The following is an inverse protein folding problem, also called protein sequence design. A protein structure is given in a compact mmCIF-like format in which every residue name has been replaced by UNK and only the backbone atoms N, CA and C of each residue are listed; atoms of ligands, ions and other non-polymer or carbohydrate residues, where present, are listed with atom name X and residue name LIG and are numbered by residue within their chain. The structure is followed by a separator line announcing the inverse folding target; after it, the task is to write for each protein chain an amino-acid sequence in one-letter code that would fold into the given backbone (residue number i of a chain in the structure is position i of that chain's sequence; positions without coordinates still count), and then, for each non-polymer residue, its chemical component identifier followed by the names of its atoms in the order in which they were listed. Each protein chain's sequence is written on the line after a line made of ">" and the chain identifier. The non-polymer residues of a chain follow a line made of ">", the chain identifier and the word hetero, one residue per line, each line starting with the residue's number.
data_IF_770943772619
#
_entry.id   IF_770943772619
#
_cell.length_a   1.000
_cell.length_b   1.000
_cell.length_c   1.000
_cell.angle_alpha   90.00
_cell.angle_beta   90.00
_cell.angle_gamma   90.00
#
_symmetry.space_group_name_H-M   'P 1'
#
loop_
_entity.id
_entity.type
_entity.pdbx_description
1 polymer ?
#
# COMPACT_ATOMS: atom_id res chain seq x y z
N UNK A 1 -16.22 -4.71 -10.94
CA UNK A 1 -16.57 -3.06 -10.46
C UNK A 1 -17.86 -2.75 -9.70
N UNK A 2 -18.19 -2.79 -8.57
CA UNK A 2 -19.46 -2.52 -7.70
C UNK A 2 -19.79 -1.27 -7.38
N UNK A 3 -21.27 -0.70 -8.13
CA UNK A 3 -22.10 0.76 -7.76
C UNK A 3 -22.98 0.36 -7.68
N UNK A 4 -23.38 1.50 -6.54
CA UNK A 4 -25.14 1.64 -5.91
C UNK A 4 -26.16 1.57 -7.53
N UNK A 5 -26.75 1.04 -6.70
CA UNK A 5 -28.33 1.07 -8.58
C UNK A 5 -28.40 2.81 -8.98
N UNK A 6 -28.18 2.72 -10.18
CA UNK A 6 -28.59 4.12 -10.88
C UNK A 6 -27.98 3.80 -12.46
N UNK A 7 -28.84 4.49 -12.92
CA UNK A 7 -28.39 4.80 -14.54
C UNK A 7 -27.36 5.90 -15.03
N UNK A 8 -26.18 5.78 -15.01
CA UNK A 8 -25.05 6.20 -15.08
C UNK A 8 -24.51 6.17 -16.21
N UNK A 9 -23.96 7.15 -16.99
CA UNK A 9 -23.11 7.15 -18.01
C UNK A 9 -21.96 7.12 -17.91
N UNK A 10 -21.31 5.83 -18.16
CA UNK A 10 -20.20 5.54 -17.84
C UNK A 10 -19.10 6.25 -18.79
N UNK A 11 -19.31 6.51 -19.79
CA UNK A 11 -18.41 7.51 -20.47
C UNK A 11 -18.18 8.88 -20.10
N UNK A 12 -18.99 9.45 -19.03
CA UNK A 12 -18.88 10.58 -18.42
C UNK A 12 -17.87 10.43 -17.66
N UNK A 13 -18.34 9.40 -16.77
CA UNK A 13 -17.12 9.09 -15.40
C UNK A 13 -16.19 8.75 -15.87
N UNK A 14 -15.83 8.01 -16.95
CA UNK A 14 -14.35 7.72 -17.22
C UNK A 14 -13.47 8.54 -18.23
N UNK A 15 -14.44 9.79 -18.22
CA UNK A 15 -13.77 11.14 -19.13
C UNK A 15 -13.33 12.27 -17.64
N UNK A 16 -14.32 12.09 -16.41
CA UNK A 16 -14.15 12.71 -15.31
C UNK A 16 -13.42 12.58 -14.32
N UNK A 17 -12.32 11.17 -14.15
CA UNK A 17 -11.72 10.73 -13.12
C UNK A 17 -10.60 10.26 -13.90
N UNK A 18 -9.52 10.70 -13.43
CA UNK A 18 -8.34 10.51 -14.16
C UNK A 18 -8.16 9.04 -14.29
N UNK A 19 -7.76 8.71 -15.92
CA UNK A 19 -7.23 6.97 -16.31
C UNK A 19 -8.88 6.79 -16.25
N UNK A 20 -10.07 7.30 -16.36
CA UNK A 20 -11.15 6.49 -15.88
C UNK A 20 -11.12 5.89 -14.72
N UNK A 21 -10.49 5.88 -13.76
CA UNK A 21 -10.98 5.55 -12.21
C UNK A 21 -11.88 6.59 -11.62
N UNK A 22 -12.63 5.81 -11.45
CA UNK A 22 -14.64 6.69 -11.24
C UNK A 22 -14.34 6.06 -9.51
N UNK A 23 -15.36 6.27 -8.88
CA UNK A 23 -15.65 5.69 -7.97
C UNK A 23 -16.08 4.79 -7.57
N UNK A 24 -15.73 3.57 -6.65
CA UNK A 24 -16.08 1.91 -7.13
C UNK A 24 -15.86 1.72 -5.23
N UNK A 25 -16.81 0.88 -5.39
CA UNK A 25 -16.91 0.24 -4.15
C UNK A 25 -15.71 -0.88 -4.03
N UNK A 26 -15.18 -0.40 -2.61
CA UNK A 26 -14.39 -1.17 -2.06
C UNK A 26 -14.83 -2.49 -0.65
N UNK A 27 -15.97 -1.77 0.12
CA UNK A 27 -16.48 -2.47 1.05
C UNK A 27 -17.61 -1.37 1.79
N UNK A 28 -18.75 -2.46 1.93
CA UNK A 28 -19.98 -2.20 3.02
C UNK A 28 -19.61 -2.94 4.34
N UNK A 29 -19.86 -2.09 5.67
CA UNK A 29 -20.16 -2.02 6.67
C UNK A 29 -21.72 -2.24 6.82
N UNK A 30 -21.82 -2.73 8.59
CA UNK A 30 -22.80 -3.35 8.96
C UNK A 30 -24.69 -1.97 8.97
N UNK A 31 -23.73 -0.53 9.45
CA UNK A 31 -24.19 0.31 8.91
C UNK A 31 -24.86 1.09 7.48
N UNK A 32 -24.42 0.09 6.54
CA UNK A 32 -24.15 0.38 4.99
C UNK A 32 -23.72 1.11 4.49
N UNK A 33 -22.78 1.62 5.84
CA UNK A 33 -21.49 2.61 5.59
C UNK A 33 -20.61 2.27 4.41
N UNK A 34 -20.12 2.84 3.57
CA UNK A 34 -19.41 2.67 1.74
C UNK A 34 -17.99 3.38 1.85
N UNK A 35 -17.03 2.00 1.95
CA UNK A 35 -15.68 2.36 1.85
C UNK A 35 -15.54 2.68 0.20
N UNK A 36 -15.10 3.65 -0.35
CA UNK A 36 -15.10 4.00 -2.01
C UNK A 36 -13.61 4.48 -2.13
N UNK A 37 -13.57 3.88 -3.33
CA UNK A 37 -11.78 4.24 -4.17
C UNK A 37 -12.13 4.94 -5.29
N UNK A 38 -11.34 5.56 -5.80
CA UNK A 38 -11.46 6.67 -6.97
C UNK A 38 -10.01 7.22 -7.58
N UNK A 39 -9.79 7.20 -8.61
CA UNK A 39 -8.86 8.63 -9.11
C UNK A 39 -9.09 9.92 -8.47
N UNK A 40 -8.33 11.40 -9.02
CA UNK A 40 -8.73 12.54 -8.57
C UNK A 40 -9.77 12.80 -9.86
N UNK A 41 -11.25 14.02 -9.56
CA UNK A 41 -11.72 14.84 -10.19
C UNK A 41 -11.06 15.25 -11.43
N UNK A 42 -11.33 15.54 -12.06
CA UNK A 42 -10.77 16.28 -13.75
C UNK A 42 -11.86 17.75 -14.08
N UNK A 43 -11.71 18.31 -12.95
CA UNK A 43 -12.65 19.77 -13.21
C UNK A 43 -12.57 20.50 -14.31
N UNK A 44 -11.09 20.45 -14.98
CA UNK A 44 -11.06 21.48 -15.70
C UNK A 44 -10.00 22.69 -14.91
N UNK A 45 -9.53 23.40 -15.50
CA UNK A 45 -8.72 24.66 -15.38
C UNK A 45 -9.69 25.36 -14.59
N UNK A 46 -9.40 25.84 -13.38
CA UNK A 46 -10.30 26.61 -12.19
C UNK A 46 -11.29 25.74 -11.44
N UNK A 47 -11.99 25.03 -12.02
CA UNK A 47 -12.98 23.43 -11.28
C UNK A 47 -14.72 23.89 -12.00
N UNK A 48 -14.48 24.60 -13.50
CA UNK A 48 -15.65 24.73 -14.00
C UNK A 48 -16.50 23.94 -14.71
N UNK A 49 -15.66 22.82 -15.08
CA UNK A 49 -16.30 21.45 -15.47
C UNK A 49 -16.92 20.78 -13.99
N UNK A 50 -18.48 20.29 -14.45
CA UNK A 50 -18.96 19.44 -13.04
C UNK A 50 -19.49 18.81 -14.07
N UNK A 51 -19.52 17.06 -13.45
CA UNK A 51 -19.82 16.14 -13.96
C UNK A 51 -21.20 15.33 -13.27
N UNK A 52 -22.45 15.49 -13.43
CA UNK A 52 -23.62 15.01 -12.94
C UNK A 52 -23.79 13.71 -12.13
N UNK A 53 -23.16 12.71 -13.92
CA UNK A 53 -23.16 11.46 -12.98
C UNK A 53 -22.40 10.81 -11.76
N UNK A 54 -21.24 11.58 -12.22
CA UNK A 54 -19.90 11.52 -10.61
C UNK A 54 -20.40 12.22 -9.12
N UNK A 55 -21.39 13.25 -9.42
CA UNK A 55 -21.91 13.95 -8.04
C UNK A 55 -23.08 12.77 -8.14
N UNK A 56 -24.20 12.23 -8.92
CA UNK A 56 -25.02 11.19 -8.57
C UNK A 56 -24.92 9.96 -8.16
N UNK A 57 -23.47 9.09 -8.73
CA UNK A 57 -22.55 8.47 -7.93
C UNK A 57 -22.25 8.16 -6.59
N UNK A 58 -21.80 9.56 -6.09
CA UNK A 58 -21.15 10.00 -4.78
C UNK A 58 -22.28 10.19 -4.11
N UNK A 59 -23.49 10.60 -4.20
CA UNK A 59 -24.41 11.49 -3.56
C UNK A 59 -24.64 9.53 -3.27
N UNK A 60 -25.38 8.68 -4.15
CA UNK A 60 -25.77 7.21 -4.03
C UNK A 60 -24.69 6.51 -2.92
N UNK A 61 -23.95 6.65 -2.83
CA UNK A 61 -22.44 5.88 -1.94
C UNK A 61 -22.90 6.51 -0.76
N UNK A 62 -23.28 8.14 -0.34
CA UNK A 62 -23.78 8.92 0.75
C UNK A 62 -25.25 8.49 1.60
N UNK A 63 -25.83 8.30 0.78
CA UNK A 63 -27.58 8.35 0.88
C UNK A 63 -27.33 6.90 1.16
N UNK A 64 -26.57 5.77 1.09
CA UNK A 64 -26.63 4.10 2.11
C UNK A 64 -26.21 4.18 2.87
N UNK A 65 -25.29 5.01 4.01
CA UNK A 65 -25.28 5.25 5.50
C UNK A 65 -26.37 5.09 6.17
N UNK A 66 -27.42 6.35 5.72
CA UNK A 66 -28.49 6.91 6.31
C UNK A 66 -27.86 8.68 6.79
N UNK A 67 -26.25 8.91 6.40
CA UNK A 67 -26.05 9.95 6.62
C UNK A 67 -25.98 11.00 5.47
N UNK A 68 -25.76 12.59 5.91
CA UNK A 68 -25.94 13.47 5.17
C UNK A 68 -24.77 13.80 4.56
N UNK A 69 -23.64 13.26 4.53
CA UNK A 69 -22.48 13.72 4.38
C UNK A 69 -21.30 12.22 4.05
N UNK A 70 -20.98 12.52 3.01
CA UNK A 70 -19.54 12.03 2.51
C UNK A 70 -18.15 12.31 3.15
N UNK A 71 -17.26 11.75 3.27
CA UNK A 71 -15.73 12.25 3.80
C UNK A 71 -14.71 11.79 2.73
N UNK A 72 -14.01 12.56 1.91
CA UNK A 72 -13.33 12.68 0.99
C UNK A 72 -11.82 13.01 1.42
N UNK A 73 -11.52 12.02 1.64
CA UNK A 73 -9.83 11.56 1.83
C UNK A 73 -8.89 11.90 0.82
N UNK A 74 -8.38 13.12 0.36
CA UNK A 74 -7.38 13.32 -0.76
C UNK A 74 -5.95 12.82 -0.09
N UNK A 75 -5.68 12.20 -0.27
CA UNK A 75 -4.29 11.24 0.31
C UNK A 75 -3.05 12.44 0.32
N UNK A 76 -3.36 13.34 -0.66
CA UNK A 76 -2.57 14.32 -1.06
C UNK A 76 -2.35 15.69 -0.15
N UNK A 77 -1.35 16.69 0.27
CA UNK A 77 -1.33 18.05 0.77
C UNK A 77 -1.76 18.55 -0.31
N UNK A 78 -2.55 19.47 0.62
CA UNK A 78 -3.50 20.80 0.31
C UNK A 78 -2.59 21.41 -1.20
N UNK A 79 -1.60 21.62 -0.79
CA UNK A 79 -0.62 22.72 -1.61
C UNK A 79 -0.67 21.78 -3.06
N UNK A 80 0.05 20.82 -3.23
CA UNK A 80 -0.30 19.77 -4.30
C UNK A 80 -1.34 19.68 -5.00
N UNK A 81 -2.73 20.20 -4.17
CA UNK A 81 -4.27 19.64 -4.68
C UNK A 81 -4.42 21.05 -5.47
N UNK A 82 -4.16 22.05 -4.80
CA UNK A 82 -4.22 23.30 -5.40
C UNK A 82 -2.93 23.38 -6.66
N UNK A 83 -2.10 23.21 -6.59
CA UNK A 83 -1.50 23.19 -7.62
C UNK A 83 -1.90 22.24 -9.22
N UNK A 84 -2.38 21.03 -8.62
CA UNK A 84 -2.95 20.13 -9.48
C UNK A 84 -4.46 20.85 -10.42
N UNK A 85 -5.03 21.89 -9.56
CA UNK A 85 -6.01 22.18 -10.18
C UNK A 85 -5.80 23.30 -11.00
N UNK A 86 -4.40 24.06 -11.55
CA UNK A 86 -4.28 24.57 -11.95
C UNK A 86 -3.97 24.06 -13.87
N UNK A 87 -3.49 22.87 -13.56
CA UNK A 87 -3.25 21.91 -14.59
C UNK A 87 -4.08 21.11 -14.77
N UNK A 88 -5.69 21.70 -14.75
CA UNK A 88 -6.71 21.26 -15.39
C UNK A 88 -7.00 19.69 -14.41
N UNK A 89 -6.29 19.20 -13.75
CA UNK A 89 -6.85 18.56 -12.47
C UNK A 89 -7.36 18.82 -11.14
N UNK A 90 -7.68 18.25 -10.17
CA UNK A 90 -8.46 19.18 -9.04
C UNK A 90 -8.72 17.69 -7.73
N UNK A 91 -9.86 18.70 -6.91
CA UNK A 91 -10.34 18.06 -6.04
C UNK A 91 -11.85 18.86 -6.20
N UNK A 92 -12.95 18.07 -6.28
CA UNK A 92 -13.94 18.30 -5.60
C UNK A 92 -14.14 19.20 -5.00
N UNK A 93 -15.36 20.46 -5.57
CA UNK A 93 -15.57 21.27 -4.83
C UNK A 93 -16.55 21.56 -4.22
N UNK A 94 -16.65 22.45 -2.53
CA UNK A 94 -17.52 22.26 -2.11
C UNK A 94 -19.05 23.04 -2.90
N UNK A 95 -18.75 23.59 -4.03
CA UNK A 95 -19.46 24.05 -4.56
C UNK A 95 -20.44 22.97 -5.48
N UNK A 96 -19.90 22.21 -6.12
CA UNK A 96 -20.37 20.87 -7.19
C UNK A 96 -20.58 20.30 -6.38
N UNK A 97 -20.08 19.91 -4.74
CA UNK A 97 -20.05 18.52 -3.75
C UNK A 97 -20.47 19.20 -2.35
N UNK A 98 -21.86 19.74 -2.35
CA UNK A 98 -22.20 20.56 -1.02
C UNK A 98 -22.39 19.33 -0.23
N UNK A 99 -22.22 18.14 -0.67
CA UNK A 99 -22.92 16.99 0.53
C UNK A 99 -21.17 16.39 0.91
N UNK A 100 -20.28 16.81 0.02
CA UNK A 100 -18.94 16.06 0.41
C UNK A 100 -18.35 17.22 1.51
N UNK A 101 -17.65 16.19 2.72
CA UNK A 101 -16.57 16.91 3.62
C UNK A 101 -15.31 16.81 3.20
N UNK A 102 -14.25 17.70 2.44
CA UNK A 102 -12.88 17.33 2.21
C UNK A 102 -11.98 17.11 3.19
N UNK A 103 -11.24 15.82 2.91
CA UNK A 103 -10.03 15.75 4.09
C UNK A 103 -8.95 15.69 3.33
N UNK A 104 -7.94 16.61 3.31
CA UNK A 104 -6.23 16.35 2.89
C UNK A 104 -5.52 16.03 3.60
N UNK A 105 -4.62 14.83 3.75
CA UNK A 105 -4.28 14.11 3.95
C UNK A 105 -2.36 14.67 3.84
N UNK A 106 -1.67 14.37 4.45
CA UNK A 106 0.23 14.53 3.58
C UNK A 106 0.97 13.56 3.87
N UNK A 107 0.63 12.32 2.82
CA UNK A 107 1.25 11.50 2.63
C UNK A 107 2.72 11.93 1.38
N UNK A 108 3.55 10.83 1.47
CA UNK A 108 4.56 11.07 1.24
C UNK A 108 4.41 10.66 -0.67
N UNK A 109 5.26 11.51 -1.74
CA UNK A 109 4.68 11.26 -2.61
C UNK A 109 5.82 10.01 -3.20
N UNK A 110 5.53 9.25 -3.90
CA UNK A 110 6.34 7.96 -4.69
C UNK A 110 7.97 8.36 -4.42
N UNK A 111 8.53 9.49 -5.04
CA UNK A 111 9.59 9.95 -4.64
C UNK A 111 9.76 9.99 -3.05
N UNK A 112 9.39 10.70 -2.42
CA UNK A 112 9.47 11.07 -1.18
C UNK A 112 9.31 9.69 -0.44
N UNK A 113 8.55 8.30 -0.82
CA UNK A 113 9.27 7.04 -0.22
C UNK A 113 10.21 6.40 -0.89
N UNK A 114 10.54 6.51 -2.26
CA UNK A 114 11.53 6.09 -2.59
C UNK A 114 12.82 6.79 -1.80
N UNK A 115 13.00 7.81 -1.76
CA UNK A 115 14.08 8.52 -0.95
C UNK A 115 14.45 7.71 -0.15
N UNK A 116 13.47 7.85 1.08
CA UNK A 116 13.33 7.42 2.33
C UNK A 116 13.85 6.64 2.32
N UNK A 117 13.28 5.18 1.81
CA UNK A 117 13.71 3.80 1.66
C UNK A 117 15.14 3.56 1.07
N UNK A 118 15.96 3.85 0.30
CA UNK A 118 17.18 4.18 -0.26
C UNK A 118 18.05 4.61 1.23
N UNK A 119 17.87 5.53 1.70
CA UNK A 119 18.12 5.84 3.35
C UNK A 119 18.02 4.81 3.83
N UNK A 120 17.22 4.14 4.04
CA UNK A 120 17.10 2.81 5.11
C UNK A 120 17.81 2.29 4.29
N UNK A 121 18.36 1.59 3.25
CA UNK A 121 18.58 0.34 2.78
C UNK A 121 20.33 1.02 2.81
N UNK A 122 20.78 2.18 2.75
CA UNK A 122 22.17 2.47 3.14
C UNK A 122 22.48 2.65 4.44
N UNK A 123 21.54 2.79 5.20
CA UNK A 123 21.91 2.48 7.12
C UNK A 123 22.07 0.74 7.06
N UNK A 124 21.00 0.16 6.68
CA UNK A 124 20.87 -1.22 6.97
C UNK A 124 22.03 -2.18 6.34
N UNK A 125 22.68 -1.69 5.32
CA UNK A 125 23.95 -3.11 4.39
C UNK A 125 25.20 -2.07 4.77
N UNK A 126 25.69 -1.01 5.17
CA UNK A 126 26.55 -0.12 5.46
C UNK A 126 27.04 -0.16 6.95
N UNK A 127 26.21 0.55 7.35
CA UNK A 127 26.52 1.04 8.65
C UNK A 127 26.46 0.00 9.80
N UNK A 128 26.99 -0.16 11.34
CA UNK A 128 27.14 -1.24 11.93
C UNK A 128 26.02 -0.90 12.92
N UNK A 129 25.37 -2.36 13.13
CA UNK A 129 24.20 -2.55 13.62
C UNK A 129 24.56 -2.09 15.28
N UNK A 130 22.86 -1.26 16.22
CA UNK A 130 23.25 -0.82 17.52
C UNK A 130 24.00 0.61 17.52
N UNK A 131 24.79 1.00 16.83
CA UNK A 131 25.85 2.11 16.82
C UNK A 131 24.80 3.38 16.64
N UNK A 132 25.53 4.64 17.25
CA UNK A 132 24.90 5.69 17.85
C UNK A 132 24.66 6.07 16.28
N UNK A 133 25.44 6.10 15.36
CA UNK A 133 25.55 6.79 13.89
C UNK A 133 24.00 6.08 13.10
N UNK A 134 24.09 4.24 13.43
CA UNK A 134 23.15 3.68 12.96
C UNK A 134 21.61 4.33 13.16
N UNK A 135 21.59 4.48 14.67
CA UNK A 135 20.20 4.68 15.10
C UNK A 135 19.51 6.10 14.51
N UNK A 136 20.76 7.46 14.53
CA UNK A 136 20.71 8.34 13.72
C UNK A 136 20.24 8.47 12.19
N UNK A 137 21.49 7.70 11.84
CA UNK A 137 20.75 7.39 10.06
C UNK A 137 19.30 6.61 10.03
N UNK A 138 19.20 5.70 10.65
CA UNK A 138 17.52 5.17 10.57
C UNK A 138 16.54 6.25 10.94
N UNK A 139 16.42 7.27 11.95
CA UNK A 139 15.68 8.27 11.89
C UNK A 139 15.62 9.19 10.67
N UNK A 140 17.21 9.52 10.42
CA UNK A 140 17.05 10.79 9.34
C UNK A 140 16.57 9.95 8.14
N UNK A 141 16.28 8.99 7.75
CA UNK A 141 15.77 7.86 6.37
C UNK A 141 14.49 8.73 6.43
N UNK A 142 13.91 8.95 7.50
CA UNK A 142 12.08 9.54 7.81
C UNK A 142 11.10 8.00 7.58
N UNK A 143 11.50 6.85 7.27
CA UNK A 143 11.12 5.12 6.91
C UNK A 143 9.93 5.02 7.68
N UNK A 144 10.50 5.12 9.27
CA UNK A 144 9.23 4.38 10.26
C UNK A 144 8.16 5.65 10.75
N UNK A 145 8.82 7.41 10.12
CA UNK A 145 8.03 8.53 10.33
C UNK A 145 6.72 8.07 9.36
N UNK A 146 7.12 7.72 8.17
CA UNK A 146 6.44 7.73 6.69
C UNK A 146 5.23 5.91 7.30
N UNK A 147 5.96 5.66 7.40
CA UNK A 147 4.51 4.45 8.21
C UNK A 147 3.72 4.76 8.99
N UNK A 148 4.89 5.22 10.09
CA UNK A 148 3.47 5.95 11.10
C UNK A 148 2.66 7.05 10.86
N UNK A 149 2.84 7.49 9.96
CA UNK A 149 1.84 8.81 9.15
C UNK A 149 0.94 7.58 8.73
N UNK A 150 1.19 6.48 7.89
CA UNK A 150 0.67 5.83 7.34
C UNK A 150 -0.47 5.38 7.84
N UNK A 151 -0.25 4.76 9.09
CA UNK A 151 -0.92 3.83 10.11
C UNK A 151 -1.87 4.99 10.65
N UNK A 152 -1.59 5.91 11.20
CA UNK A 152 -2.29 6.87 11.89
C UNK A 152 -3.42 7.30 11.24
N UNK A 153 -3.45 7.73 9.71
CA UNK A 153 -4.22 8.50 8.77
C UNK A 153 -5.17 7.00 8.63
N UNK A 154 -4.54 5.96 8.22
CA UNK A 154 -5.71 4.61 7.94
C UNK A 154 -6.39 4.36 9.16
N UNK A 155 -5.82 4.31 10.67
CA UNK A 155 -6.86 4.61 11.68
C UNK A 155 -7.68 5.06 12.02
N UNK A 156 -8.00 6.92 11.57
CA UNK A 156 -8.72 7.74 11.54
C UNK A 156 -9.23 7.74 10.74
N UNK A 157 -9.20 7.12 9.26
CA UNK A 157 -10.12 6.48 7.85
C UNK A 157 -11.03 6.19 8.92
N UNK A 158 -10.27 4.49 9.03
CA UNK A 158 -10.85 3.93 9.47
C UNK A 158 -11.98 3.34 11.02
N UNK A 159 -11.63 4.57 12.32
CA UNK A 159 -12.26 4.95 12.94
C UNK A 159 -13.82 6.09 12.56
N UNK A 160 -13.56 6.49 11.80
CA UNK A 160 -14.41 7.62 11.01
C UNK A 160 -15.52 6.83 10.29
N UNK A 161 -14.95 5.77 9.50
CA UNK A 161 -15.80 4.85 8.77
C UNK A 161 -16.55 4.10 9.80
N UNK A 162 -16.13 3.33 10.73
CA UNK A 162 -17.03 2.30 12.11
C UNK A 162 -18.33 3.48 13.01
N UNK A 163 -17.54 4.47 12.94
CA UNK A 163 -18.71 5.82 13.53
C UNK A 163 -20.21 5.57 12.39
N UNK A 164 -19.85 5.04 11.16
CA UNK A 164 -21.40 5.00 10.40
C UNK A 164 -21.43 6.11 8.82
N UNK A 165 -19.98 6.72 9.12
CA UNK A 165 -19.75 7.29 7.49
C UNK A 165 -19.23 7.17 6.26
N UNK A 166 -19.93 7.05 5.28
CA UNK A 166 -19.44 6.82 4.34
C UNK A 166 -17.98 7.70 3.84
N UNK A 167 -16.99 6.87 3.15
CA UNK A 167 -15.59 7.61 2.51
C UNK A 167 -15.41 7.60 1.06
N UNK A 168 -15.10 8.18 0.81
CA UNK A 168 -14.19 8.27 -0.51
C UNK A 168 -12.65 8.38 -0.46
N UNK A 169 -11.46 7.52 -0.59
CA UNK A 169 -10.30 7.77 -0.65
C UNK A 169 -10.28 7.90 -2.38
N UNK A 170 -9.05 8.80 -2.46
CA UNK A 170 -8.45 9.36 -3.90
C UNK A 170 -6.99 9.55 -3.60
N UNK A 171 -6.33 9.63 -4.51
CA UNK A 171 -5.04 10.46 -4.82
C UNK A 171 -5.38 10.48 -6.54
N UNK A 172 -4.10 11.09 -7.12
CA UNK A 172 -3.74 11.53 -7.73
C UNK A 172 -4.60 10.45 -9.50
N UNK A 173 -3.57 9.37 -9.49
CA UNK A 173 -4.37 8.12 -10.24
C UNK A 173 -5.32 7.29 -9.17
N UNK A 174 -4.68 6.97 -7.77
CA UNK A 174 -5.79 6.59 -7.01
C UNK A 174 -5.28 4.82 -7.34
N UNK A 175 -4.22 4.28 -7.66
CA UNK A 175 -3.41 3.37 -7.47
C UNK A 175 -2.17 3.21 -6.77
N UNK A 176 -1.92 3.88 -5.66
CA UNK A 176 -0.69 3.76 -4.73
C UNK A 176 -0.87 4.06 -3.34
N UNK A 177 -0.83 4.90 -3.13
CA UNK A 177 -1.02 5.38 -1.43
C UNK A 177 -2.91 5.10 -1.20
N UNK A 178 -3.78 5.42 -2.37
CA UNK A 178 -4.84 4.87 -2.02
C UNK A 178 -5.12 3.35 -2.06
N UNK A 179 -4.20 2.56 -2.70
CA UNK A 179 -4.56 0.88 -2.18
C UNK A 179 -4.19 0.88 -1.02
N UNK A 180 -2.91 1.98 -0.40
CA UNK A 180 -2.19 1.53 0.98
C UNK A 180 -3.54 2.14 2.38
N UNK A 181 -3.79 2.93 1.81
CA UNK A 181 -4.89 3.84 2.56
C UNK A 181 -6.23 2.61 2.79
N UNK A 182 -6.72 2.24 1.94
CA UNK A 182 -7.87 1.11 1.68
C UNK A 182 -7.67 -0.20 1.90
N UNK A 183 -6.56 -0.89 2.07
CA UNK A 183 -5.98 -2.06 2.54
C UNK A 183 -6.28 -1.78 4.28
N UNK A 184 -5.32 -1.06 4.68
CA UNK A 184 -5.12 -0.79 6.02
C UNK A 184 -6.63 -0.42 6.40
N UNK A 185 -7.39 -0.15 6.19
CA UNK A 185 -8.56 0.62 6.62
C UNK A 185 -9.35 -0.65 6.47
N UNK A 186 -9.31 -1.80 5.81
CA UNK A 186 -10.01 -2.94 5.96
C UNK A 186 -9.55 -3.93 6.91
N UNK A 187 -8.32 -3.63 6.93
CA UNK A 187 -7.60 -4.81 8.16
C UNK A 187 -8.22 -4.65 9.54
N UNK A 188 -8.12 -2.82 9.51
CA UNK A 188 -8.59 -1.93 10.78
C UNK A 188 -10.12 -2.68 10.93
N UNK A 189 -10.77 -2.72 9.82
CA UNK A 189 -12.59 -2.94 10.07
C UNK A 189 -13.05 -3.55 9.89
N UNK A 190 -12.55 -5.06 9.14
CA UNK A 190 -12.91 -5.93 9.01
C UNK A 190 -11.87 -7.75 9.43
N UNK A 191 -12.73 -8.52 10.06
CA UNK A 191 -11.92 -9.51 10.96
C UNK A 191 -11.19 -10.51 9.68
N UNK A 192 -12.24 -10.85 8.48
CA UNK A 192 -12.04 -11.48 6.95
C UNK A 192 -10.31 -10.92 6.76
N UNK A 193 -9.65 -9.94 6.78
CA UNK A 193 -8.80 -9.54 6.20
C UNK A 193 -7.93 -9.90 6.81
N UNK A 194 -7.94 -10.39 8.10
CA UNK A 194 -7.15 -10.61 9.25
C UNK A 194 -6.40 -11.97 9.25
N UNK A 195 -7.30 -12.78 8.03
CA UNK A 195 -7.44 -14.16 7.88
C UNK A 195 -6.08 -14.28 6.66
N UNK A 196 -5.20 -15.61 6.75
CA UNK A 196 -4.61 -15.82 5.55
C UNK A 196 -5.64 -15.66 4.13
N UNK A 197 -6.43 -16.11 4.08
CA UNK A 197 -7.06 -16.29 2.45
C UNK A 197 -7.78 -14.72 2.54
N UNK A 198 -8.13 -13.63 3.52
CA UNK A 198 -8.86 -12.58 3.48
C UNK A 198 -7.43 -11.96 3.08
N UNK A 199 -6.47 -11.95 3.71
CA UNK A 199 -5.25 -10.77 3.55
C UNK A 199 -4.79 -11.45 1.81
N UNK A 200 -5.01 -12.59 1.58
CA UNK A 200 -4.64 -12.64 -0.07
C UNK A 200 -5.82 -12.17 -0.67
N UNK A 201 -7.11 -12.10 -0.45
CA UNK A 201 -8.44 -11.58 -1.11
C UNK A 201 -8.24 -10.08 -1.01
N UNK A 202 -7.57 -9.37 -0.25
CA UNK A 202 -7.39 -8.26 0.19
C UNK A 202 -6.04 -7.94 -0.78
N UNK A 203 -4.92 -8.72 -1.13
CA UNK A 203 -4.11 -7.68 -2.28
C UNK A 203 -4.37 -8.25 -3.55
N UNK A 204 -4.85 -9.49 -3.96
CA UNK A 204 -5.73 -9.62 -5.09
C UNK A 204 -6.76 -8.56 -5.87
N UNK A 205 -7.74 -8.15 -4.54
CA UNK A 205 -8.75 -7.24 -4.98
C UNK A 205 -8.28 -5.59 -4.93
N UNK A 206 -7.64 -5.44 -4.01
CA UNK A 206 -7.12 -3.67 -3.96
C UNK A 206 -6.01 -3.32 -4.09
N UNK A 207 -5.00 -4.11 -4.56
CA UNK A 207 -3.49 -4.09 -5.25
C UNK A 207 -3.95 -4.32 -6.84
N UNK A 208 -4.06 -6.05 -7.20
CA UNK A 208 -3.80 -6.37 -8.51
C UNK A 208 -4.77 -6.09 -9.45
N UNK A 209 -6.34 -6.20 -8.99
CA UNK A 209 -7.27 -5.83 -9.94
C UNK A 209 -7.53 -4.71 -9.70
N UNK A 210 -7.31 -3.78 -8.87
CA UNK A 210 -7.26 -2.32 -8.92
C UNK A 210 -6.32 -1.50 -9.49
N UNK A 211 -4.96 -2.42 -10.33
CA UNK A 211 -4.41 -1.98 -11.18
C UNK A 211 -3.26 -1.32 -10.51
N UNK A 212 -2.60 -1.69 -9.31
CA UNK A 212 -1.69 -1.02 -8.78
C UNK A 212 -0.41 -1.38 -9.63
N UNK A 213 0.59 -0.52 -9.84
CA UNK A 213 1.75 -0.72 -11.01
C UNK A 213 2.55 -1.35 -10.65
N UNK A 214 2.59 -2.43 -9.94
CA UNK A 214 3.48 -3.45 -9.57
C UNK A 214 5.00 -3.62 -10.44
N UNK A 215 4.99 -3.63 -11.59
CA UNK A 215 6.23 -3.98 -12.47
C UNK A 215 6.54 -2.36 -12.59
N UNK A 216 6.06 -1.14 -12.73
CA UNK A 216 6.34 0.31 -12.75
C UNK A 216 7.63 0.21 -11.50
N UNK A 217 7.07 0.05 -10.18
CA UNK A 217 7.08 0.24 -8.83
C UNK A 217 8.09 -0.86 -8.43
N UNK A 218 7.97 -1.82 -9.05
CA UNK A 218 9.19 -2.73 -8.42
C UNK A 218 10.61 -2.82 -9.69
N UNK A 219 9.96 -2.42 -10.51
CA UNK A 219 11.66 -2.51 -11.76
C UNK A 219 11.61 -3.83 -12.14
N UNK A 220 10.88 -4.62 -11.79
CA UNK A 220 11.02 -5.96 -12.51
C UNK A 220 10.67 -6.65 -14.02
N UNK A 221 11.93 -7.02 -14.54
CA UNK A 221 11.67 -7.32 -16.14
C UNK A 221 12.12 -6.24 -16.80
N UNK A 222 13.00 -5.06 -16.26
CA UNK A 222 13.62 -4.01 -16.95
C UNK A 222 14.86 -4.27 -16.29
N UNK A 223 15.84 -3.98 -17.70
CA UNK A 223 17.39 -4.44 -17.11
C UNK A 223 17.64 -2.49 -16.61
N UNK A 224 17.33 -2.52 -15.02
CA UNK A 224 18.00 -1.35 -14.08
C UNK A 224 19.23 -1.62 -13.64
N UNK A 225 20.23 -0.91 -13.42
CA UNK A 225 21.72 -1.13 -13.12
C UNK A 225 21.65 -1.38 -11.56
N UNK A 226 20.42 -1.88 -10.84
CA UNK A 226 20.32 -2.19 -9.49
C UNK A 226 18.85 -3.01 -9.41
N UNK A 227 19.37 -3.96 -8.48
CA UNK A 227 18.46 -4.60 -8.01
C UNK A 227 18.56 -4.87 -6.63
N UNK A 228 18.17 -3.58 -5.39
CA UNK A 228 18.49 -3.99 -3.83
C UNK A 228 18.33 -4.91 -3.45
N UNK A 229 16.47 -5.01 -3.53
CA UNK A 229 15.97 -5.76 -2.85
C UNK A 229 16.07 -7.08 -3.22
N UNK A 230 16.37 -7.83 -4.71
CA UNK A 230 16.53 -8.91 -4.72
C UNK A 230 18.17 -9.55 -3.97
N UNK A 231 18.98 -8.15 -3.96
CA UNK A 231 20.13 -8.47 -2.97
C UNK A 231 20.17 -8.77 -1.26
N UNK A 232 19.30 -8.05 -0.65
CA UNK A 232 18.81 -8.71 0.19
C UNK A 232 17.66 -9.67 0.67
N UNK A 233 17.23 -10.17 -0.25
CA UNK A 233 16.07 -11.48 -0.64
C UNK A 233 16.20 -12.62 -1.09
N UNK A 234 17.62 -13.04 -1.66
CA UNK A 234 17.66 -14.33 -2.21
C UNK A 234 17.84 -15.47 -0.90
N UNK A 235 17.11 -16.28 -0.42
CA UNK A 235 16.70 -17.21 -0.05
C UNK A 235 17.37 -18.20 -1.55
N UNK A 236 17.97 -17.81 -2.09
CA UNK A 236 19.11 -18.82 -3.38
C UNK A 236 20.27 -18.20 -3.68
N UNK A 237 21.32 -19.07 -3.54
CA UNK A 237 22.19 -18.88 -3.04
C UNK A 237 22.94 -18.09 -4.01
N UNK A 238 23.27 -16.61 -3.81
CA UNK A 238 24.46 -15.74 -4.34
C UNK A 238 24.30 -14.90 -2.37
N UNK A 239 25.43 -15.59 -1.51
CA UNK A 239 25.49 -15.08 -0.42
C UNK A 239 25.98 -13.50 -0.93
N UNK A 240 26.02 -12.56 -0.02
CA UNK A 240 26.47 -11.17 -0.16
C UNK A 240 27.89 -11.23 -0.13
N UNK A 241 28.44 -11.66 -0.80
CA UNK A 241 29.98 -11.71 -1.17
C UNK A 241 29.84 -11.95 -3.23
N UNK A 242 30.47 -10.54 -2.88
CA UNK A 242 31.18 -9.95 -3.84
C UNK A 242 30.42 -8.93 -4.99
N UNK A 243 29.68 -8.41 -4.49
CA UNK A 243 29.47 -7.19 -5.08
C UNK A 243 30.24 -6.14 -4.19
N UNK A 244 30.97 -5.51 -4.79
CA UNK A 244 31.52 -3.98 -4.29
C UNK A 244 31.35 -3.10 -3.92
N UNK A 245 30.89 -2.80 -2.54
CA UNK A 245 29.89 -2.32 -1.58
C UNK A 245 29.80 -0.71 -2.27
N UNK A 246 31.23 -0.96 -2.53
CA UNK A 246 31.15 0.91 -3.40
C UNK A 246 30.40 0.68 -4.67
N UNK A 247 29.76 -0.12 -5.48
CA UNK A 247 29.10 0.00 -6.82
C UNK A 247 28.20 -0.19 -6.30
N UNK A 248 27.24 -0.90 -5.31
CA UNK A 248 25.80 -0.91 -4.15
C UNK A 248 25.94 0.63 -4.23
N UNK A 249 26.83 1.18 -3.48
CA UNK A 249 26.87 2.80 -2.82
C UNK A 249 26.62 3.77 -4.27
N UNK A 250 27.47 3.27 -5.03
CA UNK A 250 27.04 4.46 -6.56
C UNK A 250 26.16 4.21 -7.14
N UNK A 251 25.35 2.91 -7.00
CA UNK A 251 24.14 2.67 -7.52
C UNK A 251 22.90 3.39 -6.95
N UNK A 252 22.97 3.33 -5.28
CA UNK A 252 21.94 4.15 -4.98
C UNK A 252 21.73 5.79 -4.97
N UNK A 253 23.43 5.83 -5.32
CA UNK A 253 23.38 7.65 -5.73
C UNK A 253 23.14 8.04 -7.24
N UNK A 254 23.08 7.31 -7.69
CA UNK A 254 23.23 7.45 -9.58
C UNK A 254 21.68 7.07 -10.29
N UNK A 255 21.02 6.49 -9.24
CA UNK A 255 19.82 5.70 -9.63
C UNK A 255 18.47 7.31 -10.06
N UNK A 256 18.83 7.58 -11.50
CA UNK A 256 18.00 8.29 -11.94
C UNK A 256 15.89 8.09 -12.51
N UNK A 257 15.56 7.25 -12.13
CA UNK A 257 14.69 6.71 -12.06
C UNK A 257 13.44 7.02 -11.02
N UNK A 258 12.78 7.75 -11.69
CA UNK A 258 11.11 8.60 -10.98
C UNK A 258 10.34 7.93 -10.80
N UNK A 259 10.00 6.35 -10.93
CA UNK A 259 8.93 5.50 -11.51
C UNK A 259 8.63 4.36 -10.55
N UNK A 260 9.87 4.18 -9.92
CA UNK A 260 10.24 3.18 -8.70
C UNK A 260 9.91 3.72 -7.80
N UNK A 261 9.10 2.73 -6.58
CA UNK A 261 9.45 3.07 -5.36
C UNK A 261 8.30 2.15 -4.40
N UNK A 262 9.03 1.74 -3.36
CA UNK A 262 8.47 0.79 -2.48
C UNK A 262 6.94 1.06 -1.82
N UNK A 263 6.31 0.89 -2.73
CA UNK A 263 4.59 1.33 -1.92
C UNK A 263 3.99 -0.13 -1.36
N UNK A 264 4.17 -1.06 -2.06
CA UNK A 264 3.06 -1.92 -1.59
C UNK A 264 4.26 -2.64 -0.68
N UNK A 265 5.49 -2.57 -0.28
CA UNK A 265 6.78 -2.90 0.12
C UNK A 265 6.17 -2.43 2.00
N UNK A 266 5.99 -0.87 1.68
CA UNK A 266 5.91 0.01 2.83
C UNK A 266 4.03 -0.59 3.19
N UNK A 267 3.33 -0.71 2.88
CA UNK A 267 1.77 -1.91 3.16
C UNK A 267 2.36 -2.89 4.19
N UNK A 268 2.96 -3.76 3.15
CA UNK A 268 3.42 -4.55 3.98
C UNK A 268 3.93 -4.58 5.45
N UNK A 269 4.88 -3.71 5.46
CA UNK A 269 5.91 -3.23 7.05
C UNK A 269 4.53 -2.87 7.25
N UNK A 270 3.97 -1.47 7.12
CA UNK A 270 2.94 -1.14 8.56
C UNK A 270 1.71 -2.18 8.85
N UNK A 271 1.48 -3.63 7.99
CA UNK A 271 0.81 -5.00 8.63
C UNK A 271 1.66 -5.11 9.28
N UNK A 272 3.12 -4.97 9.21
CA UNK A 272 3.95 -6.09 10.40
C UNK A 272 3.44 -5.05 11.64
N UNK A 273 4.37 -3.89 11.55
CA UNK A 273 3.94 -2.76 12.71
C UNK A 273 2.75 -3.59 13.86
N UNK A 274 1.16 -3.64 12.60
CA UNK A 274 0.17 -3.38 13.55
C UNK A 274 -0.21 -4.78 13.53
N UNK A 275 0.54 -5.86 13.30
CA UNK A 275 0.68 -7.44 13.71
C UNK A 275 1.67 -7.79 14.81
N UNK A 276 2.44 -6.70 15.24
CA UNK A 276 3.56 -7.25 16.01
C UNK A 276 2.41 -6.14 17.73
N UNK A 277 1.70 -4.91 17.28
CA UNK A 277 1.57 -4.67 18.40
C UNK A 277 -0.05 -5.64 18.84
N UNK A 278 -0.94 -6.47 17.78
CA UNK A 278 -1.50 -7.14 17.90
C UNK A 278 -1.73 -8.69 17.42
N UNK A 279 -0.47 -9.29 17.88
CA UNK A 279 -0.23 -10.56 17.65
C UNK A 279 -1.63 -11.65 17.45
N UNK A 280 -2.30 -11.82 18.31
CA UNK A 280 -3.39 -12.69 18.28
C UNK A 280 -4.55 -12.28 17.40
N UNK A 281 -4.33 -11.13 16.59
CA UNK A 281 -5.65 -10.94 15.74
C UNK A 281 -5.35 -10.94 14.67
N UNK A 282 -4.30 -11.83 14.28
CA UNK A 282 -4.03 -11.81 12.39
C UNK A 282 -3.73 -13.77 12.39
N UNK A 283 -4.07 -14.08 11.50
CA UNK A 283 -3.98 -16.02 11.51
C UNK A 283 -2.60 -16.15 10.61
N UNK A 284 -1.93 -15.04 10.37
CA UNK A 284 -0.95 -15.27 9.87
C UNK A 284 0.55 -14.82 10.53
N UNK A 285 1.77 -15.58 10.46
CA UNK A 285 3.03 -15.48 11.30
C UNK A 285 3.58 -14.21 10.24
N UNK A 286 4.57 -13.95 10.75
CA UNK A 286 5.54 -12.98 9.91
C UNK A 286 6.05 -13.35 8.82
N UNK A 287 6.33 -14.43 8.45
CA UNK A 287 6.69 -15.36 7.67
C UNK A 287 6.10 -15.19 5.91
N UNK A 288 5.04 -14.94 6.37
CA UNK A 288 3.68 -14.78 5.24
C UNK A 288 4.11 -13.28 4.68
N UNK A 289 4.40 -12.31 5.42
CA UNK A 289 4.78 -10.87 4.75
C UNK A 289 6.13 -11.14 4.38
N UNK A 290 7.13 -11.62 5.10
CA UNK A 290 8.29 -11.64 4.28
C UNK A 290 8.14 -12.67 2.67
N UNK A 291 7.90 -13.74 3.13
CA UNK A 291 7.16 -14.42 1.45
C UNK A 291 6.68 -13.47 0.34
N UNK A 292 5.18 -12.78 0.75
CA UNK A 292 4.66 -11.67 -0.45
C UNK A 292 5.91 -10.54 -0.45
N UNK A 293 6.89 -10.39 0.39
CA UNK A 293 7.50 -9.45 0.17
C UNK A 293 8.94 -9.37 -0.45
N UNK A 294 9.33 -10.45 -0.81
CA UNK A 294 10.29 -11.30 -1.55
C UNK A 294 9.42 -11.48 -2.57
N UNK A 295 8.06 -12.22 -3.16
CA UNK A 295 7.62 -12.33 -3.83
C UNK A 295 7.37 -11.54 -5.11
N UNK A 296 7.61 -9.89 -4.75
CA UNK A 296 7.78 -9.00 -5.61
C UNK A 296 8.84 -8.89 -6.57
N UNK A 297 9.80 -9.79 -6.06
CA UNK A 297 11.13 -9.17 -7.21
C UNK A 297 11.76 -10.94 -7.28
N UNK A 298 11.51 -11.96 -6.86
CA UNK A 298 11.92 -13.00 -7.44
C UNK A 298 11.37 -13.79 -8.74
N UNK A 299 10.68 -12.99 -9.18
CA UNK A 299 9.98 -13.43 -10.73
C UNK A 299 10.09 -15.12 -10.68
N UNK A 300 9.41 -15.69 -9.50
CA UNK A 300 9.20 -16.88 -9.51
C UNK A 300 7.59 -17.21 -9.46
N UNK A 301 6.84 -15.96 -9.61
CA UNK A 301 5.17 -16.06 -9.48
C UNK A 301 4.68 -14.96 -10.31
N UNK A 302 3.84 -15.18 -11.32
CA UNK A 302 3.45 -14.01 -12.14
C UNK A 302 1.98 -13.13 -11.27
N UNK A 303 1.69 -13.30 -10.10
CA UNK A 303 0.84 -12.74 -9.28
C UNK A 303 1.05 -11.24 -9.14
N UNK A 304 2.57 -10.61 -9.76
CA UNK A 304 3.03 -9.31 -9.53
C UNK A 304 3.41 -8.37 -10.92
N UNK A 305 3.23 -9.36 -12.22
CA UNK A 305 3.68 -9.25 -13.40
C UNK A 305 2.32 -8.40 -14.18
N UNK A 306 3.02 -7.38 -14.50
CA UNK A 306 1.44 -6.27 -15.11
C UNK A 306 1.29 -6.87 -16.47
N UNK A 307 1.34 -7.59 -17.22
CA UNK A 307 1.02 -7.67 -18.57
C UNK A 307 2.09 -7.00 -19.50
N UNK A 308 3.30 -7.13 -18.64
CA UNK A 308 4.70 -5.70 -19.63
C UNK A 308 5.13 -6.65 -19.71
N UNK A 309 5.58 -7.66 -19.64
CA UNK A 309 6.33 -8.58 -20.47
C UNK A 309 6.04 -9.13 -21.59
N UNK A 310 5.57 -8.32 -22.80
CA UNK A 310 4.96 -8.23 -23.93
C UNK A 310 5.62 -9.96 -24.31
N UNK A 311 5.03 -10.76 -24.79
CA UNK A 311 5.49 -12.36 -25.11
C UNK A 311 5.46 -13.35 -23.76
N UNK A 312 5.17 -13.03 -22.21
CA UNK A 312 5.23 -13.86 -21.07
C UNK A 312 4.05 -14.99 -21.86
N UNK A 313 4.42 -16.34 -21.80
CA UNK A 313 3.30 -17.05 -21.52
C UNK A 313 2.97 -17.31 -19.92
N UNK A 314 1.83 -16.75 -19.48
CA UNK A 314 1.41 -16.78 -17.87
C UNK A 314 0.98 -18.13 -18.00
N UNK A 315 0.58 -19.02 -18.66
CA UNK A 315 -0.14 -20.21 -18.45
C UNK A 315 0.91 -21.30 -18.19
N UNK A 316 2.31 -21.08 -17.88
CA UNK A 316 3.06 -21.93 -17.04
C UNK A 316 3.73 -21.44 -15.36
N UNK A 317 3.25 -20.61 -15.53
CA UNK A 317 3.75 -19.76 -13.96
C UNK A 317 2.86 -20.05 -12.75
N UNK A 318 2.91 -20.29 -11.70
CA UNK A 318 2.69 -20.46 -10.49
C UNK A 318 2.22 -19.08 -10.35
N UNK A 319 0.82 -19.00 -9.56
CA UNK A 319 0.21 -18.03 -8.69
C UNK A 319 1.01 -18.35 -7.41
N UNK A 320 1.37 -17.07 -6.77
CA UNK A 320 1.45 -17.09 -5.19
C UNK A 320 0.42 -17.05 -4.49
N UNK A 321 -0.61 -16.72 -4.88
CA UNK A 321 -1.69 -17.08 -3.90
C UNK A 321 -2.10 -18.48 -3.76
N UNK A 322 -2.01 -19.09 -4.70
CA UNK A 322 -2.15 -20.44 -4.66
C UNK A 322 -0.92 -21.58 -4.11
N UNK A 323 0.14 -21.06 -4.16
CA UNK A 323 1.13 -21.61 -3.57
C UNK A 323 1.09 -21.57 -1.78
N UNK A 324 0.43 -20.23 -1.84
CA UNK A 324 0.36 -19.66 -0.20
C UNK A 324 -0.98 -20.67 0.72
N UNK A 325 -1.84 -21.31 -0.13
CA UNK A 325 -2.83 -21.48 0.33
C UNK A 325 -2.62 -23.86 0.13
N UNK A 326 -1.99 -23.99 -0.71
CA UNK A 326 -1.50 -25.11 -0.58
C UNK A 326 -0.47 -25.61 0.54
N UNK A 327 0.34 -24.40 0.91
CA UNK A 327 1.32 -24.23 2.25
C UNK A 327 0.77 -23.59 3.90
N UNK A 328 -0.91 -23.17 3.67
CA UNK A 328 -1.28 -22.33 4.49
C UNK A 328 -0.60 -23.07 6.25
N UNK A 329 -0.50 -23.96 6.31
CA UNK A 329 0.29 -24.69 7.60
C UNK A 329 1.45 -23.65 8.07
N UNK A 330 2.64 -23.72 7.27
CA UNK A 330 3.49 -22.55 7.02
C UNK A 330 4.04 -21.74 7.67
N UNK A 331 2.32 -20.63 7.25
CA UNK A 331 2.18 -19.63 7.40
C UNK A 331 1.31 -19.50 8.46
N UNK A 332 0.57 -20.23 9.18
CA UNK A 332 -0.61 -20.69 10.09
C UNK A 332 0.18 -19.25 11.64
N UNK A 333 -0.32 -18.74 11.96
CA UNK A 333 -0.40 -18.44 13.52
C UNK A 333 -1.26 -19.36 14.35
N UNK A 334 -0.48 -19.99 15.50
CA UNK A 334 -1.23 -21.01 16.48
C UNK A 334 -1.83 -20.15 17.67
N UNK A 335 -1.56 -18.90 18.07
CA UNK A 335 -1.89 -18.08 19.26
C UNK A 335 -3.01 -17.26 18.41
N UNK A 336 -3.54 -17.31 17.18
CA UNK A 336 -4.95 -16.34 16.40
C UNK A 336 -6.20 -17.24 17.48
N UNK A 337 -6.54 -15.65 17.38
CA UNK A 337 -7.95 -16.08 18.65
C UNK A 337 -8.84 -14.98 17.09
N UNK A 338 -8.28 -13.91 17.37
CA UNK A 338 -9.22 -13.05 15.86
C UNK A 338 -11.04 -12.90 16.46
N UNK A 339 -10.96 -12.18 17.57
CA UNK A 339 -12.21 -12.10 18.34
C UNK A 339 -12.55 -10.56 18.14
N UNK A 340 -11.38 -9.57 17.53
CA UNK A 340 -11.94 -7.94 17.49
C UNK A 340 -12.67 -8.19 16.08
N UNK A 341 -14.01 -7.68 16.53
CA UNK A 341 -14.64 -7.18 15.07
C UNK A 341 -14.00 -5.81 14.40
N UNK A 342 -13.19 -5.15 15.12
CA UNK A 342 -12.55 -4.13 14.77
C UNK A 342 -11.00 -3.70 15.67
N UNK A 343 -10.16 -3.37 14.52
CA UNK A 343 -9.00 -3.36 15.20
C UNK A 343 -8.65 -2.24 15.10
N UNK A 344 -8.43 -0.83 16.20
CA UNK A 344 -7.75 -0.01 15.64
C UNK A 344 -6.32 0.50 16.51
N UNK A 345 -5.04 0.54 16.44
CA UNK A 345 -4.21 -0.02 16.75
C UNK A 345 -3.63 1.17 17.78
N UNK A 346 -3.14 0.81 18.57
CA UNK A 346 -2.55 1.67 19.63
C UNK A 346 -0.95 1.71 19.53
N UNK A 347 0.20 2.38 18.61
CA UNK A 347 1.15 1.67 18.18
C UNK A 347 1.72 3.07 18.72
N UNK A 348 3.01 2.79 19.32
CA UNK A 348 3.81 4.02 19.72
C UNK A 348 5.34 3.76 18.85
N UNK A 349 5.55 4.23 17.78
CA UNK A 349 6.37 4.04 16.61
C UNK A 349 7.76 4.64 17.31
N UNK A 350 7.77 5.49 18.06
CA UNK A 350 8.66 6.18 19.01
C UNK A 350 9.86 4.74 19.43
N UNK A 351 9.00 3.68 19.79
CA UNK A 351 9.87 2.40 20.55
C UNK A 351 9.60 1.30 19.21
N UNK A 352 9.33 1.69 17.96
CA UNK A 352 9.21 0.65 17.11
C UNK A 352 10.91 0.64 16.56
N UNK A 353 11.03 -0.87 16.23
CA UNK A 353 12.34 -1.92 15.54
C UNK A 353 11.92 -1.21 14.36
N UNK A 354 12.89 -1.23 13.22
CA UNK A 354 13.33 -2.03 12.16
C UNK A 354 11.99 -3.71 12.12
N UNK A 355 11.76 -4.10 10.65
CA UNK A 355 11.28 -5.13 10.34
C UNK A 355 12.84 -6.03 10.95
N UNK A 356 12.61 -6.95 11.41
CA UNK A 356 14.32 -7.50 11.69
C UNK A 356 14.23 -8.74 10.89
N UNK A 357 13.14 -9.50 11.29
CA UNK A 357 12.87 -10.70 10.11
C UNK A 357 12.92 -10.57 8.78
N UNK A 358 12.70 -9.26 8.09
CA UNK A 358 13.05 -9.35 6.61
C UNK A 358 14.35 -8.51 6.77
N UNK A 359 14.73 -7.30 7.11
CA UNK A 359 15.83 -6.58 6.84
C UNK A 359 17.30 -7.27 7.67
N UNK A 360 17.16 -8.21 8.73
CA UNK A 360 18.09 -8.57 9.34
C UNK A 360 18.38 -10.35 9.09
N UNK A 361 17.56 -10.97 8.60
CA UNK A 361 17.15 -12.82 8.61
C UNK A 361 18.80 -13.09 8.12
N UNK A 362 19.50 -12.83 7.86
CA UNK A 362 20.67 -13.54 7.49
C UNK A 362 21.09 -13.65 8.75
N UNK A 363 21.37 -12.86 9.66
CA UNK A 363 22.33 -13.12 10.72
C UNK A 363 21.63 -13.92 11.38
N UNK A 364 20.55 -14.21 11.75
CA UNK A 364 19.83 -15.11 12.45
C UNK A 364 20.00 -16.63 11.98
N UNK A 365 19.88 -16.40 10.35
CA UNK A 365 20.05 -17.85 9.66
C UNK A 365 21.82 -18.19 10.27
N UNK A 366 22.90 -17.05 10.07
CA UNK A 366 23.93 -17.52 10.40
C UNK A 366 24.13 -18.15 12.17
N UNK A 367 23.42 -17.59 13.28
CA UNK A 367 23.69 -18.32 14.11
C UNK A 367 22.99 -19.56 13.92
N UNK A 368 22.04 -19.86 13.69
CA UNK A 368 20.92 -21.00 13.37
C UNK A 368 22.07 -22.35 13.29
N UNK A 369 22.93 -22.26 11.81
CA UNK A 369 24.38 -22.71 11.37
C UNK A 369 25.39 -23.40 12.42
N UNK A 370 25.76 -22.17 12.89
CA UNK A 370 26.73 -22.37 14.31
C UNK A 370 26.00 -23.08 15.33
N UNK A 371 24.74 -23.15 15.54
CA UNK A 371 24.13 -23.87 16.60
C UNK A 371 24.24 -25.49 16.12
N UNK A 372 23.89 -25.96 15.06
CA UNK A 372 23.97 -26.94 14.43
C UNK A 372 24.98 -28.19 14.09
N UNK A 373 26.24 -27.23 14.26
CA UNK A 373 27.70 -27.66 13.73
C UNK A 373 28.60 -27.71 14.96
#
# INVERSE_FOLDING_TARGET
>A
VVLPAGNYNMNSLTKYRAKGRFPVLSWVGPKNQCLVRSSQALPGTFGQVKCEDDISILESFMKMSGYNYLFVYDARPKLNTKATRIQGGGMESSSAYPFCSFVNLAMDSIKDVKNSFMKLLKTVVFDTRESYEFKLSIENSKWLQSIDALIGYAKDIATKLYSGCSILIHCRNGWDTTCQLVSLVLIMVDPYYRTIEGFLVLIQREWVAMGHRFTLRTGCGVKWDIDILPLISSYYPAPIKKYNSSIIRANIDNSSDTATSPIFFQFIEAVHHIKKAHPNEFQFKDNLLVFIADSLYSGRFSTFYEGTIKDFNYSNTPSMFDYIMENVLTFNNQEFIGNSVTLFPVIDMSQSTLWDEYFFREEKNAIRIHQTS
#
